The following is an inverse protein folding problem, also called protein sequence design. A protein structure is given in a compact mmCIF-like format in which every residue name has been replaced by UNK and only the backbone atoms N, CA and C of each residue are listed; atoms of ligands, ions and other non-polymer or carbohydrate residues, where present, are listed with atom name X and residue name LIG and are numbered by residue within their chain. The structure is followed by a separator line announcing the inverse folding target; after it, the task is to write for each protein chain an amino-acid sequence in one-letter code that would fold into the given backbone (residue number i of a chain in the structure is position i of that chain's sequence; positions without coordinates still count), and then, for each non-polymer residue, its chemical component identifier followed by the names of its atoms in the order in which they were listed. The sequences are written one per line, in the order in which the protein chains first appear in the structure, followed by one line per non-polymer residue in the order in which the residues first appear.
data_IF_728527180599
#
_entry.id   IF_728527180599
#
_cell.length_a   1.000
_cell.length_b   1.000
_cell.length_c   1.000
_cell.angle_alpha   90.00
_cell.angle_beta   90.00
_cell.angle_gamma   90.00
#
_symmetry.space_group_name_H-M   'P 1'
#
loop_
_entity.id
_entity.type
_entity.pdbx_description
1 polymer ?
#
# COMPACT_ATOMS: atom_id res chain seq x y z
N UNK A 1 20.66 9.23 -15.10
CA UNK A 1 21.14 8.38 -14.58
C UNK A 1 19.41 7.72 -14.95
N UNK A 2 19.34 6.28 -15.16
CA UNK A 2 18.44 5.03 -15.49
C UNK A 2 17.79 4.90 -14.36
N UNK A 3 17.92 5.06 -13.04
CA UNK A 3 17.09 4.20 -12.29
C UNK A 3 16.13 4.83 -11.13
N UNK A 4 15.11 4.87 -10.31
CA UNK A 4 14.61 5.45 -9.57
C UNK A 4 15.63 5.77 -8.08
N UNK A 5 15.48 6.81 -7.91
CA UNK A 5 16.48 7.24 -7.12
C UNK A 5 15.71 8.35 -6.11
N UNK A 6 15.67 7.93 -4.83
CA UNK A 6 14.92 8.41 -3.70
C UNK A 6 16.21 8.78 -2.89
N UNK A 7 15.27 10.05 -2.55
CA UNK A 7 16.32 11.05 -1.40
C UNK A 7 15.19 10.59 -0.42
N UNK A 8 15.70 10.85 1.05
CA UNK A 8 14.92 11.17 2.14
C UNK A 8 15.26 12.58 2.44
N UNK A 9 14.04 13.36 2.65
CA UNK A 9 13.48 14.77 3.16
C UNK A 9 13.69 14.26 4.99
N UNK A 10 13.39 13.54 5.30
CA UNK A 10 13.77 13.65 7.07
C UNK A 10 12.17 13.05 7.73
N UNK A 11 12.27 13.11 8.92
CA UNK A 11 11.19 12.88 9.70
C UNK A 11 10.41 13.69 9.91
N UNK A 12 9.39 13.44 9.43
CA UNK A 12 8.02 14.47 9.32
C UNK A 12 6.45 14.63 10.54
N UNK A 13 6.59 13.23 10.94
CA UNK A 13 5.47 13.12 12.26
C UNK A 13 6.14 12.12 13.31
N UNK A 14 6.14 12.55 14.50
CA UNK A 14 6.16 11.65 15.64
C UNK A 14 5.26 12.23 16.18
N UNK A 15 4.98 10.83 17.58
CA UNK A 15 3.75 10.86 18.52
C UNK A 15 4.42 12.13 19.21
N UNK A 16 3.18 13.34 19.95
CA UNK A 16 3.35 14.01 20.59
C UNK A 16 3.39 13.45 22.10
N UNK A 17 4.11 14.51 22.91
CA UNK A 17 4.54 13.44 24.22
C UNK A 17 2.65 14.10 24.92
N UNK A 18 2.44 12.68 25.81
CA UNK A 18 1.41 12.86 26.24
C UNK A 18 0.11 12.87 25.63
N UNK A 19 0.65 12.88 24.80
CA UNK A 19 -0.85 12.95 23.21
C UNK A 19 -1.04 10.97 23.81
N UNK A 20 -2.24 10.82 24.41
CA UNK A 20 -2.85 9.33 24.76
C UNK A 20 -3.36 8.49 23.35
N UNK A 21 -3.67 9.18 22.04
CA UNK A 21 -4.20 8.56 20.80
C UNK A 21 -2.93 8.31 19.96
N UNK A 22 -1.82 8.58 20.68
CA UNK A 22 -0.23 8.53 19.72
C UNK A 22 0.67 7.68 20.78
N UNK A 23 0.24 7.31 21.66
CA UNK A 23 1.27 6.17 22.67
C UNK A 23 2.06 5.52 22.43
N UNK A 24 1.99 4.61 21.35
CA UNK A 24 2.04 3.22 20.77
C UNK A 24 2.45 3.78 19.37
N UNK A 25 2.79 4.80 18.79
CA UNK A 25 3.11 5.69 17.74
C UNK A 25 2.50 6.33 16.42
N UNK A 26 3.09 6.82 15.57
CA UNK A 26 2.29 7.24 14.53
C UNK A 26 2.70 6.88 13.28
N UNK A 27 1.97 6.43 12.15
CA UNK A 27 2.07 5.40 11.17
C UNK A 27 1.32 5.06 10.22
N UNK A 28 2.28 5.19 9.13
CA UNK A 28 1.66 4.32 8.01
C UNK A 28 0.48 5.01 7.39
N UNK A 29 1.19 6.60 6.95
CA UNK A 29 -0.19 7.71 6.44
C UNK A 29 -0.89 7.40 4.95
N UNK A 30 -1.94 7.44 4.99
CA UNK A 30 -2.36 8.16 3.76
C UNK A 30 -1.59 9.47 3.06
N UNK A 31 -1.86 9.33 2.08
CA UNK A 31 -1.40 10.65 1.28
C UNK A 31 -2.48 11.03 0.40
N UNK A 32 -2.81 12.15 0.44
CA UNK A 32 -4.16 12.53 -0.56
C UNK A 32 -4.59 14.31 -0.68
N UNK A 33 -4.63 15.00 -1.98
CA UNK A 33 -4.63 16.11 -1.85
C UNK A 33 -6.20 16.69 -1.70
N UNK A 34 -6.67 17.81 -0.37
CA UNK A 34 -8.19 18.11 -0.83
C UNK A 34 -8.31 19.12 -2.06
N UNK A 35 -10.18 19.32 -1.49
CA UNK A 35 -10.66 20.37 -2.83
C UNK A 35 -9.93 21.31 -2.37
N UNK A 36 -9.08 22.13 -1.64
CA UNK A 36 -8.54 23.33 -1.48
C UNK A 36 -7.01 23.39 -1.75
N UNK A 37 -7.02 22.14 -2.71
CA UNK A 37 -5.37 22.08 -2.86
C UNK A 37 -4.38 21.65 -2.36
N UNK A 38 -4.68 21.55 -1.04
CA UNK A 38 -3.89 21.23 0.32
C UNK A 38 -3.38 19.85 0.49
N UNK A 39 -2.14 19.52 0.80
CA UNK A 39 -2.06 17.70 1.19
C UNK A 39 -2.29 17.68 2.39
N UNK A 40 -3.21 16.44 2.74
CA UNK A 40 -3.09 15.93 4.11
C UNK A 40 -2.59 14.96 3.89
N UNK A 41 -2.61 14.09 5.40
CA UNK A 41 -1.83 12.73 5.59
C UNK A 41 -3.04 12.36 6.51
N UNK A 42 -3.37 11.29 6.28
CA UNK A 42 -4.20 10.00 7.42
C UNK A 42 -3.38 9.19 8.31
N UNK A 43 -2.63 9.78 9.14
CA UNK A 43 -2.06 8.72 9.71
C UNK A 43 -2.83 7.20 10.92
N UNK A 44 -2.10 6.23 10.92
CA UNK A 44 -2.41 5.42 11.72
C UNK A 44 -2.22 5.99 13.38
N UNK A 45 -2.99 6.55 14.14
CA UNK A 45 -2.84 7.01 15.65
C UNK A 45 -2.91 5.72 16.54
N UNK A 46 -1.90 5.29 17.41
CA UNK A 46 -1.98 4.06 18.02
C UNK A 46 -1.80 4.65 19.75
N UNK A 47 -2.88 3.99 20.16
CA UNK A 47 -3.48 4.55 21.37
C UNK A 47 -2.97 3.16 22.14
N UNK A 48 -3.40 3.38 23.35
CA UNK A 48 -2.52 2.12 24.42
C UNK A 48 -3.06 0.97 24.14
N UNK A 49 -2.62 0.11 24.43
CA UNK A 49 -3.02 -1.81 24.28
C UNK A 49 -3.08 -2.02 22.46
N UNK A 50 -2.61 -1.15 21.53
CA UNK A 50 -2.55 -1.03 20.49
C UNK A 50 -4.23 -0.82 19.43
N UNK A 51 -4.78 0.62 20.22
CA UNK A 51 -6.30 0.76 19.83
C UNK A 51 -5.66 1.79 18.62
N UNK A 52 -6.44 1.74 17.41
CA UNK A 52 -5.50 1.84 16.06
C UNK A 52 -6.93 2.92 15.77
N UNK A 53 -6.62 4.51 15.69
CA UNK A 53 -7.36 5.31 14.87
C UNK A 53 -6.84 5.79 13.10
N UNK A 54 -7.25 6.52 12.39
CA UNK A 54 -6.91 7.08 11.36
C UNK A 54 -6.97 8.61 11.72
N UNK A 55 -6.18 9.36 12.04
CA UNK A 55 -5.86 10.83 11.83
C UNK A 55 -5.69 11.52 11.15
N UNK A 56 -5.81 12.95 11.08
CA UNK A 56 -6.29 13.29 9.94
C UNK A 56 -5.33 15.02 9.92
N UNK A 57 -3.92 15.07 9.93
CA UNK A 57 -2.98 15.92 9.51
C UNK A 57 -2.98 16.93 8.33
N UNK A 58 -2.58 17.93 8.41
CA UNK A 58 -2.59 19.09 7.19
C UNK A 58 -0.72 19.09 6.84
N UNK A 59 -0.46 19.00 5.98
CA UNK A 59 1.30 18.97 5.28
C UNK A 59 1.85 20.20 5.46
N UNK A 60 3.02 20.62 6.00
CA UNK A 60 3.41 21.64 6.16
C UNK A 60 4.64 21.46 4.69
N UNK A 61 5.15 22.81 4.02
CA UNK A 61 6.14 22.50 3.24
C UNK A 61 6.59 24.10 3.56
N UNK A 62 7.85 23.75 3.36
CA UNK A 62 9.04 25.14 3.28
C UNK A 62 9.24 25.97 2.42
N UNK A 63 10.28 26.78 2.19
CA UNK A 63 10.43 27.91 1.09
C UNK A 63 10.57 26.76 -0.26
N UNK A 64 11.52 25.88 -0.42
CA UNK A 64 11.66 25.28 -1.23
C UNK A 64 10.48 24.09 -2.02
N UNK A 65 9.69 23.93 -1.28
CA UNK A 65 8.46 23.67 -1.11
C UNK A 65 8.55 21.96 -0.87
N UNK A 66 9.31 21.86 0.06
CA UNK A 66 9.58 20.45 0.64
C UNK A 66 8.79 20.37 1.81
N UNK A 67 8.63 18.76 1.93
CA UNK A 67 6.97 18.71 3.18
C UNK A 67 8.58 18.75 4.51
N UNK A 68 8.00 19.57 5.51
CA UNK A 68 8.48 19.66 6.66
C UNK A 68 8.10 19.92 7.87
N UNK A 69 6.68 19.32 8.27
CA UNK A 69 6.18 19.39 9.02
C UNK A 69 4.57 18.93 8.56
N UNK A 70 3.71 18.63 9.93
CA UNK A 70 2.26 18.59 9.96
C UNK A 70 1.44 19.24 11.05
N UNK A 71 0.44 19.77 10.60
CA UNK A 71 -0.57 20.30 11.58
C UNK A 71 -1.45 19.01 11.96
N UNK A 72 -1.61 18.30 13.07
CA UNK A 72 -2.80 17.51 13.61
C UNK A 72 -4.00 18.37 13.28
N UNK A 73 -5.07 17.90 12.68
CA UNK A 73 -6.48 18.67 12.87
C UNK A 73 -7.23 17.85 13.42
N UNK A 74 -6.80 16.38 13.68
CA UNK A 74 -7.96 15.35 14.36
C UNK A 74 -8.06 14.14 14.17
N UNK A 75 -9.09 13.56 14.31
CA UNK A 75 -9.39 12.22 13.89
C UNK A 75 -10.45 11.94 12.54
N UNK A 76 -10.02 11.19 11.42
CA UNK A 76 -10.55 11.26 10.69
C UNK A 76 -11.77 9.87 10.46
N UNK A 77 -11.31 8.31 11.70
CA UNK A 77 -11.88 7.11 11.93
C UNK A 77 -11.64 7.09 13.00
N UNK A 78 -12.61 6.53 14.00
CA UNK A 78 -12.04 5.61 14.70
C UNK A 78 -13.06 4.58 14.91
N UNK A 79 -12.42 3.47 15.46
CA UNK A 79 -13.25 2.16 15.78
C UNK A 79 -14.62 2.64 16.41
N UNK A 80 -15.96 1.99 15.75
CA UNK A 80 -17.18 2.59 16.13
C UNK A 80 -18.41 1.31 15.63
N UNK A 81 -17.93 0.38 14.56
CA UNK A 81 -18.54 -0.65 13.98
C UNK A 81 -17.77 -2.19 14.33
N UNK A 82 -18.45 -2.74 14.44
CA UNK A 82 -18.53 -4.49 15.04
C UNK A 82 -17.63 -5.49 14.34
N UNK A 83 -17.14 -4.93 12.57
CA UNK A 83 -16.08 -5.23 12.15
C UNK A 83 -14.69 -4.38 12.55
N UNK A 84 -14.82 -3.44 13.26
CA UNK A 84 -13.62 -3.16 13.82
C UNK A 84 -13.24 -3.17 14.61
N UNK A 85 -14.27 -3.72 16.24
CA UNK A 85 -13.72 -3.69 17.32
C UNK A 85 -13.67 -5.60 17.96
N UNK A 86 -13.01 -5.12 19.12
CA UNK A 86 -12.30 -6.38 19.54
C UNK A 86 -12.84 -7.15 21.13
N UNK A 87 -13.32 -8.15 21.14
CA UNK A 87 -14.29 -7.71 22.78
C UNK A 87 -13.41 -7.60 23.89
N UNK A 88 -12.42 -7.39 23.92
CA UNK A 88 -11.96 -6.83 24.94
C UNK A 88 -11.57 -5.23 25.02
N UNK A 89 -12.72 -4.24 23.89
CA UNK A 89 -12.71 -2.85 24.31
C UNK A 89 -11.44 -2.34 23.37
N UNK A 90 -10.40 -3.26 22.60
CA UNK A 90 -9.83 -2.74 21.87
C UNK A 90 -10.83 -2.33 20.36
N UNK A 91 -9.69 -1.68 19.36
CA UNK A 91 -10.73 -2.09 17.95
C UNK A 91 -9.42 -1.17 17.29
N UNK A 92 -9.26 -1.51 15.93
CA UNK A 92 -8.24 -0.88 14.66
C UNK A 92 -9.25 -0.17 13.20
N UNK A 93 -8.70 0.66 13.23
CA UNK A 93 -8.75 1.09 11.37
C UNK A 93 -7.44 1.79 11.69
N UNK A 94 -6.40 0.96 10.92
CA UNK A 94 -5.23 1.30 10.69
C UNK A 94 -4.47 0.64 8.88
N UNK A 95 -3.67 1.43 8.82
CA UNK A 95 -3.20 1.63 7.70
C UNK A 95 -4.18 2.01 6.32
N UNK A 96 -4.56 3.19 6.54
CA UNK A 96 -5.61 3.74 5.34
C UNK A 96 -4.33 3.82 4.21
N UNK A 97 -5.38 4.13 2.48
CA UNK A 97 -4.82 4.28 1.85
C UNK A 97 -6.21 4.76 1.22
N UNK A 98 -6.14 6.45 0.89
CA UNK A 98 -7.13 7.25 -0.13
C UNK A 98 -6.59 7.43 -1.02
N UNK A 99 -7.72 7.33 -1.74
CA UNK A 99 -7.75 7.76 -3.61
C UNK A 99 -9.02 8.44 -3.97
N UNK A 100 -8.84 9.42 -4.84
CA UNK A 100 -9.64 10.50 -5.50
C UNK A 100 -10.55 9.67 -6.73
N UNK A 101 -11.23 9.18 -6.40
CA UNK A 101 -12.23 8.25 -7.74
C UNK A 101 -12.90 9.01 -8.71
N UNK A 102 -12.17 9.63 -9.92
CA UNK A 102 -13.03 10.75 -10.79
C UNK A 102 -14.04 10.00 -11.36
N UNK A 103 -14.26 8.70 -11.21
CA UNK A 103 -15.64 8.06 -11.82
C UNK A 103 -16.94 8.60 -10.93
N UNK A 104 -16.64 8.60 -9.21
CA UNK A 104 -17.58 9.02 -8.23
C UNK A 104 -17.65 10.45 -7.59
N UNK A 105 -16.55 11.04 -8.46
CA UNK A 105 -16.24 12.82 -8.01
C UNK A 105 -16.18 12.49 -6.47
N UNK A 106 -15.92 11.52 -5.56
CA UNK A 106 -15.53 10.97 -4.19
C UNK A 106 -13.89 10.49 -4.05
N UNK A 107 -13.79 10.88 -2.86
CA UNK A 107 -12.67 9.84 -2.02
C UNK A 107 -12.68 8.91 -1.72
N UNK A 108 -12.14 7.78 -1.64
CA UNK A 108 -12.37 6.67 -1.18
C UNK A 108 -11.20 5.79 -0.27
N UNK A 109 -11.71 5.62 0.94
CA UNK A 109 -10.22 5.37 1.62
C UNK A 109 -10.67 3.25 2.07
N UNK A 110 -9.60 2.67 1.40
CA UNK A 110 -9.19 1.72 2.09
C UNK A 110 -8.38 1.42 3.41
N UNK A 111 -9.03 0.87 3.95
CA UNK A 111 -8.09 0.85 5.69
C UNK A 111 -8.40 -1.03 5.88
N UNK A 112 -7.41 -1.29 6.66
CA UNK A 112 -7.48 -2.46 7.62
C UNK A 112 -8.46 -2.57 8.75
N UNK A 113 -9.23 -3.05 8.81
CA UNK A 113 -10.39 -3.25 9.81
C UNK A 113 -9.81 -4.43 10.80
N UNK A 114 -9.36 -4.24 12.21
CA UNK A 114 -9.04 -5.16 12.92
C UNK A 114 -9.78 -5.47 13.94
N UNK A 115 -10.44 -6.69 13.79
CA UNK A 115 -11.40 -7.10 14.51
C UNK A 115 -10.90 -8.59 15.26
N UNK A 116 -11.76 -9.41 16.15
CA UNK A 116 -12.14 -10.61 15.94
C UNK A 116 -11.65 -11.97 15.11
N UNK A 117 -12.12 -11.49 14.13
CA UNK A 117 -12.07 -12.49 12.64
C UNK A 117 -10.39 -11.63 11.93
N UNK A 118 -9.68 -11.33 12.78
CA UNK A 118 -8.47 -10.93 11.95
C UNK A 118 -8.98 -9.30 11.22
N UNK A 119 -7.44 -9.20 10.78
CA UNK A 119 -7.49 -8.05 9.89
C UNK A 119 -8.81 -7.96 8.18
N UNK A 120 -9.18 -7.38 8.19
CA UNK A 120 -10.28 -7.43 7.34
C UNK A 120 -10.23 -5.87 6.16
N UNK A 121 -10.41 -5.93 4.63
CA UNK A 121 -10.34 -5.02 4.25
C UNK A 121 -11.54 -3.70 4.59
N UNK A 122 -12.02 -2.83 4.98
CA UNK A 122 -12.94 -1.71 4.84
C UNK A 122 -12.93 -0.54 4.27
N UNK A 123 -14.37 -0.01 3.61
CA UNK A 123 -14.26 1.03 2.95
C UNK A 123 -14.97 2.17 3.56
N UNK A 124 -14.27 2.95 3.19
CA UNK A 124 -15.02 4.85 3.39
C UNK A 124 -15.16 5.62 2.14
N UNK A 125 -16.11 6.64 2.55
CA UNK A 125 -16.46 7.75 1.52
C UNK A 125 -16.33 8.74 2.09
N UNK A 126 -15.47 10.09 1.55
CA UNK A 126 -15.27 11.11 1.29
C UNK A 126 -16.06 11.86 0.40
N UNK A 127 -16.53 13.50 0.81
CA UNK A 127 -16.62 14.20 -0.53
C UNK A 127 -15.63 15.37 -0.21
N UNK A 128 -15.00 15.69 1.43
CA UNK A 128 -14.56 16.74 1.14
C UNK A 128 -12.93 16.59 2.18
N UNK A 129 -12.36 14.97 2.64
CA UNK A 129 -11.49 14.87 3.45
C UNK A 129 -11.55 14.65 5.23
N UNK A 130 -12.76 15.31 5.55
CA UNK A 130 -13.06 15.52 6.78
C UNK A 130 -13.87 14.70 7.53
N UNK A 131 -15.15 14.95 6.55
CA UNK A 131 -16.77 13.86 7.20
C UNK A 131 -16.36 12.29 6.24
N UNK A 132 -16.42 11.46 7.28
CA UNK A 132 -16.47 10.54 6.33
C UNK A 132 -17.51 9.37 6.50
N UNK A 133 -17.97 9.02 5.61
CA UNK A 133 -19.20 7.93 5.86
C UNK A 133 -18.60 6.06 4.94
N UNK A 134 -18.59 5.00 6.46
CA UNK A 134 -18.29 4.07 6.63
C UNK A 134 -19.16 3.40 4.61
N UNK A 135 -18.65 2.39 4.50
CA UNK A 135 -19.21 1.28 3.29
C UNK A 135 -19.49 0.15 3.71
N UNK A 136 -18.70 -0.16 4.95
CA UNK A 136 -18.55 -1.15 5.55
C UNK A 136 -17.00 -2.61 4.68
N UNK A 137 -17.06 -3.67 5.07
CA UNK A 137 -15.93 -4.69 4.72
C UNK A 137 -16.31 -4.85 3.24
N UNK A 138 -15.26 -5.20 2.28
CA UNK A 138 -14.73 -5.15 1.58
C UNK A 138 -15.47 -6.97 1.08
N UNK A 139 -16.20 -7.04 0.25
CA UNK A 139 -16.62 -9.01 0.18
C UNK A 139 -15.74 -9.36 -1.14
N UNK A 140 -15.96 -10.45 -1.34
CA UNK A 140 -14.95 -11.06 -2.56
C UNK A 140 -15.85 -12.52 -3.06
N UNK A 141 -15.60 -12.61 -4.19
CA UNK A 141 -16.39 -13.78 -4.57
C UNK A 141 -15.15 -14.79 -4.05
N UNK A 142 -15.80 -15.97 -4.45
CA UNK A 142 -14.59 -17.44 -4.21
C UNK A 142 -13.77 -17.56 -5.30
N UNK A 143 -12.42 -17.86 -4.97
CA UNK A 143 -11.40 -17.78 -5.88
C UNK A 143 -10.66 -19.40 -5.69
N UNK A 144 -11.19 -20.28 -6.73
CA UNK A 144 -11.32 -21.48 -6.67
C UNK A 144 -11.20 -22.20 -5.55
N UNK A 145 -12.39 -22.51 -4.89
CA UNK A 145 -12.96 -22.94 -4.11
C UNK A 145 -12.38 -22.60 -2.43
N UNK A 146 -11.85 -21.67 -3.05
CA UNK A 146 -11.33 -20.72 -1.49
C UNK A 146 -12.19 -19.51 -1.08
N UNK A 147 -13.24 -18.79 0.23
CA UNK A 147 -13.72 -17.96 0.15
C UNK A 147 -13.15 -16.90 0.91
N UNK A 148 -12.67 -16.38 -0.35
CA UNK A 148 -11.71 -14.77 0.19
C UNK A 148 -12.61 -13.57 1.28
N UNK A 149 -13.78 -13.98 1.58
CA UNK A 149 -14.65 -13.04 2.19
C UNK A 149 -14.23 -13.80 3.48
N UNK A 150 -13.76 -14.93 3.98
CA UNK A 150 -13.12 -15.22 5.17
C UNK A 150 -11.77 -15.27 5.64
N UNK A 151 -11.35 -14.60 4.64
CA UNK A 151 -9.43 -14.58 4.36
C UNK A 151 -9.19 -13.63 4.69
N UNK A 152 -8.15 -13.39 6.34
CA UNK A 152 -7.63 -11.87 6.37
C UNK A 152 -6.61 -11.25 5.23
N UNK A 153 -7.06 -9.98 5.27
CA UNK A 153 -6.76 -9.29 4.13
C UNK A 153 -6.09 -8.27 4.90
N UNK A 154 -4.96 -7.15 3.94
CA UNK A 154 -4.58 -6.26 4.20
C UNK A 154 -4.09 -5.32 2.82
N UNK A 155 -3.33 -4.65 3.16
CA UNK A 155 -2.62 -3.25 2.40
C UNK A 155 -3.45 -3.38 0.73
N UNK A 156 -4.58 -2.85 1.36
CA UNK A 156 -5.62 -2.35 0.34
C UNK A 156 -5.47 -1.24 0.05
N UNK A 157 -5.23 -1.01 -1.84
CA UNK A 157 -5.61 0.81 -2.64
C UNK A 157 -6.49 0.51 -3.91
N UNK A 158 -6.87 1.46 -4.11
CA UNK A 158 -7.76 1.50 -5.13
C UNK A 158 -7.06 2.37 -6.40
N UNK A 159 -7.35 1.56 -7.69
CA UNK A 159 -6.93 2.74 -8.87
C UNK A 159 -8.17 3.75 -8.53
N UNK A 160 -7.44 5.27 -9.37
CA UNK A 160 -7.93 6.29 -9.40
C UNK A 160 -9.42 6.27 -10.40
N UNK A 161 -9.09 5.76 -11.45
CA UNK A 161 -9.94 5.32 -12.54
C UNK A 161 -10.43 4.35 -12.69
N UNK A 162 -11.69 3.90 -13.39
CA UNK A 162 -12.36 2.40 -14.06
C UNK A 162 -10.87 1.80 -14.62
N UNK A 163 -10.77 0.58 -14.51
CA UNK A 163 -9.48 -0.78 -14.76
C UNK A 163 -10.64 -1.50 -15.74
N UNK A 164 -9.88 -1.54 -16.80
CA UNK A 164 -10.54 -2.64 -17.71
C UNK A 164 -9.80 -4.01 -16.89
N UNK A 165 -10.73 -5.22 -16.64
CA UNK A 165 -10.67 -6.47 -16.13
C UNK A 165 -10.24 -7.15 -17.29
N UNK A 166 -10.45 -8.62 -17.28
CA UNK A 166 -9.69 -9.46 -17.91
C UNK A 166 -10.75 -9.57 -19.65
N UNK A 167 -11.51 -9.29 -18.96
CA UNK A 167 -12.56 -8.86 -20.75
C UNK A 167 -12.69 -7.77 -21.35
N UNK A 168 -11.94 -7.14 -20.68
CA UNK A 168 -11.75 -5.40 -21.30
C UNK A 168 -12.83 -4.87 -20.48
N UNK A 169 -13.75 -4.97 -19.47
CA UNK A 169 -14.54 -4.67 -18.73
C UNK A 169 -14.43 -3.19 -18.33
N UNK A 170 -14.35 -2.16 -18.03
CA UNK A 170 -13.88 -0.97 -16.93
C UNK A 170 -15.22 -1.49 -15.74
N UNK A 171 -13.80 -1.72 -14.46
CA UNK A 171 -14.46 -1.69 -13.27
C UNK A 171 -13.48 -0.98 -12.20
N UNK A 172 -13.97 -0.75 -11.11
CA UNK A 172 -13.16 -0.41 -10.29
C UNK A 172 -12.09 -1.62 -9.86
N UNK A 173 -10.95 -1.59 -9.70
CA UNK A 173 -9.82 -2.51 -9.24
C UNK A 173 -8.89 -1.83 -7.70
N UNK A 174 -8.88 -3.05 -7.10
CA UNK A 174 -8.28 -2.56 -5.57
C UNK A 174 -6.95 -3.79 -6.27
N UNK A 175 -5.63 -3.08 -5.59
CA UNK A 175 -4.86 -3.91 -5.17
C UNK A 175 -5.06 -4.00 -3.23
N UNK A 176 -3.98 -5.50 -3.24
CA UNK A 176 -4.68 -6.06 -1.67
C UNK A 176 -3.56 -7.02 -1.73
N UNK A 177 -3.35 -7.68 -0.37
CA UNK A 177 -2.92 -8.76 -0.10
C UNK A 177 -4.06 -9.79 0.95
N UNK A 178 -4.33 -10.74 0.44
CA UNK A 178 -4.55 -12.03 1.30
C UNK A 178 -3.78 -13.14 2.00
N UNK A 179 -4.10 -13.40 3.11
CA UNK A 179 -3.25 -13.72 3.95
C UNK A 179 -3.79 -14.93 4.03
N UNK A 180 -3.80 -16.08 3.11
CA UNK A 180 -4.15 -17.34 3.33
C UNK A 180 -3.35 -18.25 4.40
N UNK A 181 -4.22 -18.98 4.97
CA UNK A 181 -4.19 -19.77 6.63
C UNK A 181 -2.70 -20.55 6.07
N UNK A 182 -1.58 -20.98 6.98
CA UNK A 182 -0.60 -21.63 6.73
C UNK A 182 0.80 -20.45 6.05
N UNK A 183 0.78 -19.47 5.92
CA UNK A 183 1.31 -18.44 5.09
C UNK A 183 1.60 -17.38 5.91
N UNK A 184 1.27 -17.24 7.17
CA UNK A 184 1.99 -16.03 8.15
C UNK A 184 3.60 -16.22 8.66
N UNK A 185 4.23 -15.46 8.92
CA UNK A 185 5.39 -15.16 9.49
C UNK A 185 5.50 -16.18 10.54
N UNK A 186 4.41 -15.90 11.55
CA UNK A 186 4.30 -16.58 13.10
C UNK A 186 3.99 -18.52 12.98
N UNK A 187 3.34 -18.49 11.34
CA UNK A 187 3.00 -19.98 11.36
C UNK A 187 4.12 -20.61 10.71
N UNK A 188 4.98 -19.80 9.68
CA UNK A 188 6.07 -20.58 8.93
C UNK A 188 7.01 -20.19 9.37
N UNK A 189 7.53 -20.46 11.10
CA UNK A 189 8.95 -20.33 11.74
C UNK A 189 8.98 -21.50 12.30
N UNK A 190 8.12 -22.50 12.25
CA UNK A 190 7.88 -23.62 13.10
C UNK A 190 8.44 -24.74 11.48
N UNK A 191 8.48 -25.18 10.99
CA UNK A 191 8.59 -25.87 9.60
C UNK A 191 10.10 -26.03 8.67
N UNK A 192 11.01 -26.55 8.38
CA UNK A 192 11.90 -26.84 7.73
C UNK A 192 11.14 -27.55 6.81
N UNK A 193 10.56 -27.10 5.89
CA UNK A 193 10.16 -28.05 4.69
C UNK A 193 10.48 -27.03 3.30
N UNK A 194 10.97 -27.84 1.95
CA UNK A 194 11.83 -27.60 1.29
C UNK A 194 11.22 -27.14 0.08
N UNK A 195 10.96 -25.44 0.11
CA UNK A 195 9.87 -24.76 -0.52
C UNK A 195 10.01 -24.72 -2.08
N UNK A 196 9.29 -25.15 -2.60
CA UNK A 196 8.76 -25.08 -4.32
C UNK A 196 7.94 -24.25 -4.33
N UNK A 197 8.84 -22.85 -5.19
CA UNK A 197 8.09 -21.98 -5.45
C UNK A 197 6.56 -22.51 -5.63
N UNK A 198 5.32 -21.19 -4.92
CA UNK A 198 4.50 -20.86 -5.91
C UNK A 198 2.93 -20.51 -5.38
N UNK A 199 2.98 -21.27 -3.96
CA UNK A 199 1.19 -20.97 -3.23
C UNK A 199 1.53 -20.44 -2.06
N UNK A 200 2.64 -20.40 -1.21
CA UNK A 200 2.71 -20.07 0.33
C UNK A 200 2.84 -18.93 0.35
N UNK A 201 3.32 -18.42 -0.51
CA UNK A 201 3.61 -16.52 0.38
C UNK A 201 2.61 -15.09 0.22
N UNK A 202 2.70 -15.00 0.91
CA UNK A 202 1.72 -13.58 0.92
C UNK A 202 2.26 -12.68 -0.20
N UNK A 203 1.33 -12.58 -0.56
CA UNK A 203 1.68 -11.97 -2.37
C UNK A 203 0.64 -10.55 -3.05
N UNK A 204 0.56 -10.08 -3.73
CA UNK A 204 0.40 -8.98 -4.06
C UNK A 204 -0.64 -9.12 -5.27
N UNK A 205 -2.22 -9.12 -4.69
CA UNK A 205 -3.24 -9.31 -5.88
C UNK A 205 -4.47 -8.72 -6.36
N UNK A 206 -4.76 -8.30 -7.18
CA UNK A 206 -5.26 -7.50 -8.01
C UNK A 206 -6.96 -8.13 -7.97
N UNK A 207 -7.80 -7.15 -7.77
CA UNK A 207 -9.37 -7.97 -7.92
C UNK A 207 -10.24 -6.62 -8.02
N UNK A 208 -11.10 -6.75 -8.53
CA UNK A 208 -12.46 -5.76 -9.66
C UNK A 208 -13.35 -5.90 -8.79
N UNK A 209 -14.38 -5.07 -8.75
CA UNK A 209 -15.88 -4.67 -8.67
C UNK A 209 -16.12 -4.03 -9.63
N UNK A 210 -17.58 -4.78 -9.93
CA UNK A 210 -18.56 -4.61 -10.94
C UNK A 210 -19.18 -2.71 -10.32
N UNK A 211 -19.04 -2.10 -11.63
CA UNK A 211 -19.26 -0.49 -11.17
C UNK A 211 -20.79 -0.37 -11.63
N UNK A 212 -21.43 -0.16 -10.48
CA UNK A 212 -22.84 0.36 -11.07
C UNK A 212 -22.86 1.72 -10.83
N UNK A 213 -23.57 2.47 -12.22
CA UNK A 213 -23.45 3.93 -12.49
C UNK A 213 -24.30 5.02 -12.08
N UNK A 214 -25.52 4.43 -10.54
CA UNK A 214 -26.51 5.16 -10.43
C UNK A 214 -25.82 5.54 -8.56
N UNK A 215 -24.89 6.16 -8.44
CA UNK A 215 -24.55 6.58 -7.15
C UNK A 215 -23.64 5.95 -6.11
N UNK A 216 -23.38 5.82 -5.15
CA UNK A 216 -22.23 4.77 -4.21
C UNK A 216 -23.39 4.28 -3.08
N UNK A 217 -24.11 3.15 -3.77
CA UNK A 217 -25.27 2.94 -2.62
C UNK A 217 -24.22 1.84 -1.43
N UNK A 218 -24.33 1.70 -0.22
CA UNK A 218 -23.11 1.18 0.65
C UNK A 218 -23.17 -0.46 0.36
N UNK A 219 -24.07 -1.40 -0.30
CA UNK A 219 -24.35 -2.46 -0.61
C UNK A 219 -23.54 -2.93 -2.17
N UNK A 220 -24.04 -1.91 -3.02
CA UNK A 220 -22.81 -2.12 -3.77
C UNK A 220 -21.27 -2.40 -4.52
N UNK A 221 -20.89 -1.20 -3.68
CA UNK A 221 -19.37 -0.82 -3.37
C UNK A 221 -19.03 -2.05 -2.34
N UNK A 222 -18.65 -3.16 -2.64
CA UNK A 222 -17.78 -4.04 -2.30
C UNK A 222 -17.62 -5.73 -2.83
N UNK A 223 -18.54 -6.05 -3.55
CA UNK A 223 -18.38 -7.15 -4.37
C UNK A 223 -17.29 -7.37 -5.67
N UNK A 224 -15.46 -7.76 -4.51
CA UNK A 224 -14.89 -7.59 -5.80
C UNK A 224 -15.20 -9.08 -5.98
N UNK A 225 -14.35 -9.30 -7.76
CA UNK A 225 -14.17 -10.76 -8.57
C UNK A 225 -12.75 -10.65 -9.72
N UNK A 226 -13.02 -11.31 -10.38
CA UNK A 226 -11.75 -11.44 -11.33
C UNK A 226 -10.52 -11.44 -10.83
N UNK A 227 -10.01 -12.14 -9.45
CA UNK A 227 -9.25 -12.15 -8.91
C UNK A 227 -7.67 -12.55 -9.51
N UNK A 228 -6.43 -11.86 -9.49
CA UNK A 228 -5.43 -12.15 -10.24
C UNK A 228 -4.30 -11.89 -9.26
N UNK A 229 -3.88 -13.43 -8.93
CA UNK A 229 -2.20 -12.72 -8.32
C UNK A 229 -1.19 -11.77 -8.98
N UNK A 230 -1.17 -10.73 -8.73
CA UNK A 230 -0.29 -9.43 -9.29
C UNK A 230 1.49 -10.00 -9.28
N UNK A 231 1.61 -10.37 -8.25
CA UNK A 231 3.08 -10.50 -7.96
C UNK A 231 3.38 -11.16 -6.55
N UNK A 232 4.47 -11.93 -6.67
CA UNK A 232 4.86 -13.26 -5.55
C UNK A 232 6.30 -12.18 -5.48
N UNK A 233 6.65 -12.44 -4.13
CA UNK A 233 8.38 -12.76 -4.09
C UNK A 233 8.94 -13.34 -4.69
N UNK A 234 10.05 -12.55 -5.34
CA UNK A 234 11.01 -13.12 -6.68
C UNK A 234 12.39 -12.71 -6.39
N UNK A 235 12.54 -11.57 -5.52
CA UNK A 235 14.00 -11.26 -4.52
C UNK A 235 14.45 -11.03 -3.06
N UNK A 236 15.94 -11.65 -3.17
CA UNK A 236 16.56 -11.55 -1.83
C UNK A 236 15.28 -10.70 -0.85
N UNK A 237 15.60 -9.54 -0.82
CA UNK A 237 14.90 -8.30 -0.13
C UNK A 237 13.74 -8.53 0.25
N UNK A 238 13.15 -9.30 -0.18
CA UNK A 238 11.65 -9.39 -0.40
C UNK A 238 11.14 -11.19 -0.37
N UNK A 239 11.79 -11.80 -0.28
CA UNK A 239 11.92 -13.58 0.19
C UNK A 239 10.57 -14.08 0.83
N UNK A 240 10.16 -13.25 2.05
CA UNK A 240 8.90 -13.92 2.89
C UNK A 240 7.34 -13.00 2.57
N UNK A 241 7.80 -12.13 1.99
CA UNK A 241 6.13 -11.26 1.97
C UNK A 241 6.39 -9.99 1.27
N UNK A 242 5.37 -10.24 0.28
CA UNK A 242 5.32 -8.78 -0.47
C UNK A 242 3.91 -7.98 -0.20
N UNK A 243 3.93 -6.81 -0.42
CA UNK A 243 2.20 -6.16 0.01
C UNK A 243 1.86 -4.66 -0.96
N UNK A 244 0.81 -4.46 -1.04
CA UNK A 244 1.03 -3.18 -1.74
C UNK A 244 0.99 -2.03 -0.73
N UNK A 245 1.76 -0.98 -1.22
CA UNK A 245 2.52 0.29 -0.45
C UNK A 245 1.02 1.20 -0.89
N UNK A 246 1.79 2.17 -1.97
CA UNK A 246 1.25 3.28 -2.08
C UNK A 246 -0.07 2.79 -3.44
N UNK A 247 -1.37 3.94 -3.27
CA UNK A 247 -2.17 3.74 -4.16
C UNK A 247 -1.19 3.72 -6.25
N UNK A 248 -2.10 3.12 -6.61
CA UNK A 248 -1.15 3.38 -8.16
C UNK A 248 -1.57 4.93 -8.53
N UNK A 249 -0.24 5.46 -9.28
CA UNK A 249 -0.36 7.07 -9.57
C UNK A 249 0.08 6.37 -11.00
N UNK A 250 -0.58 7.83 -11.73
CA UNK A 250 -0.29 7.64 -13.08
C UNK A 250 0.65 8.32 -13.52
N UNK A 251 1.95 7.62 -14.30
CA UNK A 251 3.22 8.12 -14.73
C UNK A 251 2.74 7.94 -16.70
N UNK A 252 4.08 8.49 -16.92
CA UNK A 252 4.40 8.39 -18.40
C UNK A 252 4.91 7.12 -19.24
N UNK A 253 5.53 6.08 -17.87
CA UNK A 253 5.47 4.86 -17.94
C UNK A 253 4.58 3.51 -17.61
N UNK A 254 3.31 4.31 -17.11
CA UNK A 254 2.28 3.55 -16.52
C UNK A 254 1.88 3.53 -15.42
N UNK A 255 1.04 2.66 -14.73
CA UNK A 255 0.71 2.70 -13.23
C UNK A 255 1.67 2.62 -11.98
N UNK A 256 2.24 3.61 -11.84
CA UNK A 256 3.24 3.37 -10.98
C UNK A 256 3.02 3.17 -9.09
N UNK A 257 3.36 2.10 -8.65
CA UNK A 257 3.20 2.11 -6.99
C UNK A 257 4.56 1.76 -6.52
N UNK A 258 4.62 2.24 -5.23
CA UNK A 258 5.39 1.57 -4.46
C UNK A 258 4.86 0.39 -3.50
N UNK A 259 5.75 -0.58 -3.22
CA UNK A 259 5.44 -1.99 -2.51
C UNK A 259 6.38 -2.00 -1.80
N UNK A 260 6.09 -2.96 -0.58
CA UNK A 260 6.67 -3.41 0.31
C UNK A 260 7.42 -4.64 0.37
N UNK A 261 8.66 -5.16 0.71
CA UNK A 261 9.06 -6.59 0.54
C UNK A 261 9.36 -6.63 2.10
N UNK A 262 9.38 -7.89 2.46
CA UNK A 262 9.91 -8.46 4.00
C UNK A 262 11.20 -9.70 3.39
N UNK A 263 12.37 -9.53 4.35
CA UNK A 263 13.16 -10.32 4.56
C UNK A 263 13.72 -10.86 5.82
N UNK A 264 13.64 -11.96 6.37
CA UNK A 264 14.44 -12.26 7.42
C UNK A 264 15.64 -12.12 7.76
N UNK A 265 16.22 -11.28 8.49
CA UNK A 265 17.86 -11.30 8.68
C UNK A 265 17.88 -12.06 9.80
N UNK A 266 19.04 -13.16 9.86
CA UNK A 266 19.84 -14.06 11.23
C UNK A 266 20.36 -12.73 12.10
N UNK A 267 20.45 -12.43 12.76
CA UNK A 267 21.03 -11.86 13.82
C UNK A 267 22.40 -12.82 14.46
N UNK A 268 23.27 -11.86 14.56
CA UNK A 268 25.01 -12.30 14.96
C UNK A 268 24.98 -13.03 16.38
N UNK A 269 23.64 -12.89 17.10
CA UNK A 269 23.22 -13.17 18.46
C UNK A 269 22.34 -14.47 18.37
N UNK A 270 21.89 -15.18 19.52
CA UNK A 270 20.75 -15.45 19.48
C UNK A 270 19.32 -14.98 19.63
N UNK A 271 19.18 -14.11 19.33
CA UNK A 271 17.93 -13.30 19.69
C UNK A 271 16.50 -13.59 18.31
N UNK A 272 16.91 -14.81 17.99
CA UNK A 272 15.71 -15.05 16.83
C UNK A 272 15.88 -14.11 15.87
N UNK A 273 15.36 -15.23 14.37
CA UNK A 273 14.86 -13.98 13.34
C UNK A 273 14.06 -12.64 13.46
N UNK A 274 15.38 -11.50 12.93
CA UNK A 274 14.70 -9.91 12.79
C UNK A 274 14.15 -9.81 11.62
N UNK A 275 13.18 -8.97 11.15
CA UNK A 275 12.16 -9.23 10.20
C UNK A 275 13.05 -7.60 9.31
N UNK A 276 13.07 -7.39 8.47
CA UNK A 276 13.63 -6.30 7.72
C UNK A 276 12.21 -5.92 6.34
N UNK A 277 11.62 -4.54 6.33
CA UNK A 277 10.88 -4.27 5.84
C UNK A 277 11.58 -2.90 4.53
N UNK A 278 11.45 -3.63 3.76
CA UNK A 278 12.25 -2.57 2.67
C UNK A 278 10.93 -2.10 1.44
N UNK A 279 11.55 -1.11 0.64
CA UNK A 279 9.87 -1.03 -0.27
C UNK A 279 10.98 -0.90 -1.66
N UNK A 280 9.98 -1.56 -2.65
CA UNK A 280 10.25 -1.40 -4.26
C UNK A 280 9.75 -0.62 -4.82
N UNK A 281 9.67 -0.08 -6.17
CA UNK A 281 8.77 0.31 -6.90
C UNK A 281 8.36 -0.71 -8.23
N UNK A 282 7.37 -0.67 -8.63
CA UNK A 282 6.20 -1.41 -9.56
C UNK A 282 5.50 -0.41 -11.04
N UNK A 283 5.91 -0.60 -11.69
CA UNK A 283 5.11 -0.38 -12.89
C UNK A 283 4.05 -0.80 -13.55
N UNK A 284 2.80 -0.81 -14.06
CA UNK A 284 1.97 -1.97 -14.27
C UNK A 284 1.45 -1.00 -15.05
N UNK A 285 1.58 -1.80 -16.61
CA UNK A 285 0.72 -1.49 -17.67
C UNK A 285 -0.81 -0.26 -17.89
N UNK A 286 -0.58 0.56 -18.20
CA UNK A 286 -1.58 1.89 -18.16
C UNK A 286 -2.98 1.07 -18.83
N UNK A 287 -2.72 0.54 -20.06
CA UNK A 287 -3.92 -0.69 -20.38
C UNK A 287 -4.60 -1.63 -19.58
N UNK A 288 -3.58 -2.38 -19.42
CA UNK A 288 -3.73 -3.85 -18.80
C UNK A 288 -2.96 -3.57 -17.35
N UNK A 289 -3.71 -3.17 -16.34
CA UNK A 289 -2.47 -3.06 -15.00
C UNK A 289 -2.39 -4.68 -14.13
N UNK A 290 -2.85 -5.97 -14.92
CA UNK A 290 -2.49 -6.94 -14.26
C UNK A 290 -0.81 -7.61 -15.27
N UNK A 291 -0.28 -6.78 -16.11
CA UNK A 291 0.67 -6.37 -17.13
C UNK A 291 2.10 -5.58 -15.91
N UNK A 292 2.89 -6.83 -15.26
CA UNK A 292 4.14 -5.69 -14.58
C UNK A 292 5.12 -5.47 -15.87
N UNK A 293 5.03 -3.93 -16.39
CA UNK A 293 6.64 -3.20 -16.92
C UNK A 293 7.83 -3.23 -16.46
N UNK A 294 7.20 -2.93 -15.32
CA UNK A 294 9.55 -3.01 -14.79
C UNK A 294 8.76 -3.11 -13.39
N UNK A 295 9.94 -3.81 -12.43
CA UNK A 295 9.84 -3.80 -10.69
C UNK A 295 10.93 -4.01 -10.61
N UNK A 296 11.73 -3.44 -9.49
CA UNK A 296 12.70 -2.74 -8.84
C UNK A 296 13.52 -4.31 -8.51
N UNK A 297 14.71 -4.64 -8.89
CA UNK A 297 15.09 -6.13 -8.73
C UNK A 297 16.18 -5.73 -7.11
N UNK A 298 16.67 -4.43 -6.52
CA UNK A 298 16.76 -4.04 -5.32
C UNK A 298 16.16 -3.63 -4.69
N UNK A 299 15.58 -2.56 -3.15
CA UNK A 299 15.30 -1.79 -2.60
C UNK A 299 15.29 -0.44 -2.93
N UNK A 300 14.18 0.55 -3.54
CA UNK A 300 14.65 1.65 -3.58
C UNK A 300 15.02 2.73 -2.30
N UNK A 301 14.34 1.93 -0.90
CA UNK A 301 14.43 2.55 0.50
C UNK A 301 14.55 1.32 0.96
N UNK A 302 15.41 1.27 2.02
CA UNK A 302 16.07 -0.16 3.06
C UNK A 302 16.16 1.05 4.80
N UNK A 303 15.82 0.75 5.27
CA UNK A 303 15.73 1.10 6.69
C UNK A 303 17.75 1.41 7.11
N UNK A 304 18.11 2.66 7.08
CA UNK A 304 19.37 3.35 7.37
C UNK A 304 19.49 4.30 8.44
N UNK A 305 18.42 5.11 8.54
CA UNK A 305 18.28 6.30 9.35
C UNK A 305 17.76 5.74 10.62
N UNK A 306 18.36 6.07 11.85
CA UNK A 306 17.57 5.73 13.21
C UNK A 306 16.93 5.38 13.25
N UNK A 307 16.12 6.77 13.38
CA UNK A 307 14.59 6.65 13.27
C UNK A 307 13.41 5.71 12.54
N UNK A 308 14.66 4.84 11.41
CA UNK A 308 14.00 3.78 10.66
C UNK A 308 14.33 2.28 11.26
N UNK A 309 15.38 2.40 11.94
CA UNK A 309 15.66 1.32 12.81
C UNK A 309 15.18 0.83 14.21
N UNK A 310 15.28 2.25 14.83
CA UNK A 310 14.53 1.99 16.03
C UNK A 310 12.81 2.46 16.46
N UNK A 311 12.22 2.05 17.03
CA UNK A 311 11.14 1.92 17.78
C UNK A 311 10.34 0.18 17.59
N UNK A 312 8.93 0.29 17.54
CA UNK A 312 8.53 -0.96 17.79
C UNK A 312 8.54 -1.87 17.52
N UNK A 313 8.58 -2.12 16.04
CA UNK A 313 9.33 -2.99 15.07
C UNK A 313 10.59 -2.35 14.56
N UNK A 314 11.60 -2.91 14.83
CA UNK A 314 13.20 -2.23 14.27
C UNK A 314 13.12 -2.93 13.01
N UNK A 315 13.87 -1.83 11.95
CA UNK A 315 14.46 -2.09 10.70
C UNK A 315 13.39 -2.11 9.63
N UNK A 316 12.30 -0.99 9.95
CA UNK A 316 10.74 -0.62 9.11
C UNK A 316 10.94 0.74 8.10
N UNK A 317 10.64 0.61 7.25
CA UNK A 317 10.40 1.46 6.17
C UNK A 317 8.95 0.84 5.41
N UNK A 318 8.12 1.67 5.41
CA UNK A 318 6.75 1.70 5.25
C UNK A 318 6.00 1.88 4.20
N UNK A 319 6.07 2.65 3.02
CA UNK A 319 5.55 3.19 1.78
C UNK A 319 4.08 3.34 1.61
N UNK A 320 3.23 4.22 2.30
CA UNK A 320 1.52 4.16 2.55
C UNK A 320 1.07 5.66 1.76
N UNK A 321 1.64 6.48 1.76
CA UNK A 321 1.60 7.62 1.10
C UNK A 321 2.30 8.05 -0.30
N UNK A 322 1.81 8.56 -1.80
CA UNK A 322 2.03 9.20 -2.69
C UNK A 322 1.59 10.60 -2.69
N UNK A 323 2.63 11.73 -3.32
CA UNK A 323 1.70 12.54 -3.89
C UNK A 323 2.71 13.22 -4.99
N UNK A 324 1.90 13.82 -6.06
CA UNK A 324 2.80 13.99 -7.36
C UNK A 324 3.15 15.40 -7.09
N UNK A 325 4.08 16.45 -7.55
CA UNK A 325 4.24 17.60 -7.19
C UNK A 325 3.84 18.18 -8.27
N UNK A 326 3.09 18.71 -8.83
CA UNK A 326 2.55 19.67 -10.05
C UNK A 326 2.14 20.30 -9.38
N UNK A 327 1.93 20.50 -7.82
CA UNK A 327 1.68 21.64 -7.18
C UNK A 327 3.05 23.25 -7.64
N UNK A 328 4.28 22.45 -7.73
CA UNK A 328 5.15 23.09 -8.08
C UNK A 328 5.88 22.99 -9.04
N UNK A 329 5.16 22.65 -10.01
CA UNK A 329 5.92 22.34 -11.72
C UNK A 329 6.36 21.34 -11.59
N UNK A 330 6.62 20.30 -11.17
CA UNK A 330 7.51 18.78 -10.72
C UNK A 330 6.42 17.85 -11.28
N UNK A 331 5.60 17.88 -12.19
CA UNK A 331 5.17 16.53 -12.92
C UNK A 331 5.67 14.92 -12.29
N UNK A 332 7.00 14.88 -12.79
CA UNK A 332 7.60 13.69 -12.49
C UNK A 332 8.85 13.04 -11.07
N UNK A 333 8.37 14.34 -10.17
CA UNK A 333 8.81 14.48 -8.36
C UNK A 333 7.26 14.08 -8.12
N UNK A 334 7.40 12.84 -7.41
CA UNK A 334 6.74 12.44 -6.29
C UNK A 334 7.70 12.59 -4.90
N UNK A 335 6.37 12.70 -3.55
CA UNK A 335 7.06 13.05 -2.42
C UNK A 335 6.31 11.67 -1.78
N UNK A 336 7.38 10.42 -1.03
CA UNK A 336 6.57 9.58 -0.07
C UNK A 336 6.61 9.38 1.08
N UNK A 337 5.60 8.95 1.85
CA UNK A 337 5.49 9.19 2.87
C UNK A 337 5.32 7.41 3.67
N UNK A 338 6.19 7.47 4.47
CA UNK A 338 6.79 6.30 4.81
C UNK A 338 6.13 5.88 6.79
N UNK A 339 5.53 4.95 6.86
CA UNK A 339 6.12 4.34 7.92
C UNK A 339 7.65 3.99 8.39
N UNK A 340 8.47 5.05 9.88
CA UNK A 340 9.30 4.49 10.17
C UNK A 340 9.47 4.02 11.44
N UNK A 341 9.97 2.59 11.35
CA UNK A 341 10.04 1.68 12.82
C UNK A 341 8.43 1.23 13.44
N UNK A 342 7.90 1.37 13.01
CA UNK A 342 6.53 1.21 13.31
C UNK A 342 6.43 2.45 14.53
N UNK A 343 6.90 3.35 14.63
CA UNK A 343 6.62 4.40 15.53
C UNK A 343 6.49 5.54 14.91
N UNK A 344 7.22 6.42 13.89
CA UNK A 344 7.20 7.57 13.05
C UNK A 344 6.90 7.73 11.73
N UNK A 345 6.95 8.45 10.93
CA UNK A 345 6.45 8.53 9.87
C UNK A 345 7.41 10.21 9.09
N UNK A 346 8.44 9.39 8.00
CA UNK A 346 9.17 9.75 7.26
C UNK A 346 8.82 10.26 5.73
N UNK A 347 9.50 11.13 5.09
CA UNK A 347 9.08 11.18 3.78
C UNK A 347 10.43 11.37 2.96
N UNK A 348 10.15 10.80 1.54
CA UNK A 348 11.74 11.06 0.76
C UNK A 348 11.00 11.53 -0.46
N UNK A 349 11.58 12.17 -1.40
CA UNK A 349 11.77 12.94 -3.04
C UNK A 349 11.86 11.65 -3.79
N UNK A 350 11.07 11.52 -4.69
CA UNK A 350 11.50 10.25 -5.74
C UNK A 350 11.27 11.15 -7.32
N UNK A 351 12.26 10.91 -8.37
CA UNK A 351 11.83 11.06 -9.52
C UNK A 351 11.35 10.38 -10.55
N UNK A 352 11.18 10.65 -10.86
CA UNK A 352 10.40 9.20 -12.32
C UNK A 352 11.67 9.63 -13.46
N UNK A 353 12.44 8.50 -13.56
CA UNK A 353 13.18 8.53 -14.80
C UNK A 353 12.90 8.60 -16.25
N UNK A 354 13.33 9.57 -17.32
CA UNK A 354 13.54 9.34 -18.33
C UNK A 354 12.80 7.96 -19.38
N UNK A 355 13.91 7.11 -18.80
CA UNK A 355 13.65 5.88 -19.42
C UNK A 355 13.75 4.48 -18.26
N UNK A 356 12.79 3.89 -18.40
CA UNK A 356 13.04 2.59 -17.66
C UNK A 356 14.43 1.64 -17.88
N UNK A 357 15.06 1.59 -15.99
CA UNK A 357 15.92 0.49 -16.18
C UNK A 357 15.80 -0.26 -17.05
N UNK A 358 17.02 -0.91 -17.70
CA UNK A 358 16.82 -1.73 -18.78
C UNK A 358 17.35 -3.12 -17.65
N UNK A 359 16.63 -4.10 -17.03
CA UNK A 359 16.80 -5.17 -16.54
C UNK A 359 16.10 -5.96 -17.79
N UNK A 360 16.81 -7.07 -17.62
CA UNK A 360 16.58 -8.84 -18.08
C UNK A 360 14.51 -8.88 -17.65
N UNK A 361 13.96 -9.12 -18.43
CA UNK A 361 12.48 -9.47 -18.58
C UNK A 361 12.25 -9.79 -16.89
N UNK A 362 11.18 -8.25 -16.35
CA UNK A 362 11.20 -8.47 -14.62
C UNK A 362 10.60 -10.16 -13.94
N UNK A 363 11.55 -10.59 -13.23
CA UNK A 363 11.11 -11.79 -12.41
C UNK A 363 10.11 -12.01 -12.37
N UNK A 364 8.98 -12.60 -13.33
CA UNK A 364 7.51 -12.94 -12.81
C UNK A 364 7.36 -14.20 -12.82
N UNK A 365 6.21 -14.71 -11.72
CA UNK A 365 6.00 -16.06 -11.81
C UNK A 365 6.02 -16.60 -13.35
N UNK A 366 6.22 -18.20 -13.65
CA UNK A 366 5.69 -19.53 -14.47
C UNK A 366 5.19 -19.86 -14.31
N UNK A 367 4.25 -20.59 -14.40
CA UNK A 367 3.69 -21.01 -15.35
C UNK A 367 2.25 -20.39 -16.35
N UNK A 368 1.92 -19.39 -15.38
CA UNK A 368 0.18 -18.65 -15.93
C UNK A 368 0.38 -17.51 -16.31
N UNK A 369 1.56 -16.61 -15.77
CA UNK A 369 1.73 -15.56 -16.51
C UNK A 369 1.71 -15.33 -17.91
N UNK A 370 0.32 -14.82 -18.12
CA UNK A 370 0.30 -13.97 -19.13
C UNK A 370 1.58 -13.12 -19.07
N UNK A 371 2.53 -12.74 -19.79
CA UNK A 371 3.30 -11.99 -20.18
C UNK A 371 3.20 -11.77 -21.52
N UNK A 372 2.52 -10.01 -21.78
CA UNK A 372 2.13 -10.21 -23.28
C UNK A 372 3.48 -10.14 -24.20
N UNK A 373 3.36 -10.77 -25.00
CA UNK A 373 4.92 -10.50 -25.91
C UNK A 373 5.11 -9.16 -26.45
N UNK A 374 6.03 -8.71 -26.11
CA UNK A 374 6.28 -7.23 -26.80
C UNK A 374 6.63 -7.95 -28.10
N UNK A 375 6.66 -7.60 -29.24
CA UNK A 375 6.81 -7.44 -30.80
C UNK A 375 8.73 -7.04 -30.48
N UNK A 376 9.61 -7.57 -31.03
CA UNK A 376 10.77 -7.09 -30.93
C UNK A 376 10.86 -6.17 -31.60
N UNK A 377 11.72 -4.42 -32.07
CA UNK A 377 11.52 -3.82 -32.67
C UNK A 377 11.74 -4.62 -34.10
N UNK A 378 11.08 -4.13 -35.31
CA UNK A 378 11.61 -4.64 -36.53
C UNK A 378 12.83 -4.19 -36.53
N UNK A 379 13.65 -5.44 -36.90
CA UNK A 379 14.83 -5.14 -37.76
C UNK A 379 14.92 -4.13 -38.79
N UNK A 380 15.82 -3.01 -38.74
CA UNK A 380 15.61 -1.96 -39.80
C UNK A 380 16.30 -3.12 -40.58
N UNK A 381 15.45 -3.29 -41.89
CA UNK A 381 16.20 -4.29 -43.38
C UNK A 381 17.14 -3.32 -43.69
N UNK A 382 18.01 -3.21 -44.04
CA UNK A 382 19.36 -2.80 -44.77
C UNK A 382 19.29 -3.98 -45.90
#
# INVERSE_FOLDING_TARGET
MNHFELTRLGLLMEPEPGNSHEVGGVLNPAAVRGPDGELYLFPRLVGKENYSRIGIARVQFDEAGDPCGVERLGVALEPEADYELQENGRGGCEDARITYVERFNRYLMTYTAFSRSGPRIALAVSEDLFHWKRLGLATFEPFRGTDFVGVANKDASLFPVAIPNHRGKLQLAMIHRPLFPGTLPEETDCDECARLVDLDHESIWISYCPMELDGLKPKHLGLFNSHHRLATPVEPWEALKIGGGTPPVMTRHGWMMLYHGVHAEEPSDASGKRLCYSAGVMILSKEHPRTILYRSAEPILTPIDPHERDGVVENVVFPTGIDCRTDIGQPDRFDIYYGMADSRIGVASMTVPQQLPTTTLPRVDAPNAIVPVVPLPAEATA
#
